data_IF_345523096461
#
_entry.id   IF_345523096461
#
_cell.length_a   1.000
_cell.length_b   1.000
_cell.length_c   1.000
_cell.angle_alpha   90.00
_cell.angle_beta   90.00
_cell.angle_gamma   90.00
#
_symmetry.space_group_name_H-M   'P 1'
#
loop_
_entity.id
_entity.type
_entity.pdbx_description
1 polymer ?
#
# COMPACT_ATOMS: atom_id res chain seq x y z
N UNK A 1 15.16 -6.84 -33.53
CA UNK A 1 13.49 -6.58 -33.31
C UNK A 1 13.84 -5.73 -32.62
N UNK A 2 12.73 -4.21 -33.17
CA UNK A 2 12.65 -3.35 -32.34
C UNK A 2 11.73 -3.20 -31.64
N UNK A 3 11.58 -2.76 -30.40
CA UNK A 3 11.00 -3.12 -29.54
C UNK A 3 9.06 -2.08 -30.29
N UNK A 4 8.19 -2.92 -29.94
CA UNK A 4 7.31 -2.30 -30.23
C UNK A 4 6.85 -0.92 -29.84
N UNK A 5 7.04 -0.01 -30.40
CA UNK A 5 6.68 1.37 -29.38
C UNK A 5 5.07 1.24 -29.39
N UNK A 6 5.14 1.57 -27.95
CA UNK A 6 3.60 1.87 -27.32
C UNK A 6 3.45 3.36 -28.08
N UNK A 7 2.07 3.61 -28.44
CA UNK A 7 1.79 4.62 -29.24
C UNK A 7 0.32 5.00 -28.23
N UNK A 8 0.38 6.58 -28.25
CA UNK A 8 -0.87 7.47 -27.34
C UNK A 8 -1.90 6.33 -27.30
N UNK A 9 -2.79 6.47 -28.90
CA UNK A 9 -3.67 5.16 -28.54
C UNK A 9 -3.94 4.11 -27.49
N UNK A 10 -2.91 3.29 -27.40
CA UNK A 10 -2.36 2.14 -26.92
C UNK A 10 -2.74 2.50 -25.11
N UNK A 11 -1.97 3.88 -24.97
CA UNK A 11 -1.77 4.33 -23.71
C UNK A 11 -3.31 4.27 -23.07
N UNK A 12 -4.11 4.77 -24.04
CA UNK A 12 -5.85 5.17 -23.88
C UNK A 12 -6.20 3.91 -23.55
N UNK A 13 -6.05 2.81 -23.72
CA UNK A 13 -6.68 1.04 -23.67
C UNK A 13 -6.36 0.63 -22.74
N UNK A 14 -5.00 1.05 -21.59
CA UNK A 14 -4.43 0.34 -20.78
C UNK A 14 -5.57 0.40 -19.64
N UNK A 15 -5.48 -0.65 -19.12
CA UNK A 15 -6.53 -0.78 -17.50
C UNK A 15 -5.39 -0.55 -16.74
N UNK A 16 -5.65 0.64 -15.76
CA UNK A 16 -5.08 1.13 -14.60
C UNK A 16 -6.06 1.15 -13.59
N UNK A 17 -5.77 0.47 -12.42
CA UNK A 17 -6.26 0.52 -11.38
C UNK A 17 -6.77 1.89 -10.86
N UNK A 18 -7.96 2.48 -10.13
CA UNK A 18 -8.40 3.84 -9.53
C UNK A 18 -8.03 3.78 -8.17
N UNK A 19 -7.50 5.05 -7.88
CA UNK A 19 -6.77 5.43 -6.34
C UNK A 19 -8.50 5.41 -5.32
N UNK A 20 -8.66 4.58 -4.50
CA UNK A 20 -9.40 5.21 -3.57
C UNK A 20 -9.53 5.60 -2.56
N UNK A 21 -8.39 5.68 -2.16
CA UNK A 21 -8.03 6.46 -0.98
C UNK A 21 -6.55 7.13 -1.41
N UNK A 22 -6.19 8.40 -0.58
CA UNK A 22 -4.75 8.75 -0.94
C UNK A 22 -3.61 8.72 0.24
N UNK A 23 -4.38 7.56 0.75
CA UNK A 23 -3.23 7.18 1.59
C UNK A 23 -2.24 5.83 0.61
N UNK A 24 -3.01 5.56 -0.12
CA UNK A 24 -2.34 4.30 -1.22
C UNK A 24 -1.54 5.01 -2.23
N UNK A 25 -1.60 6.25 -2.43
CA UNK A 25 -1.34 6.93 -3.51
C UNK A 25 0.56 6.27 -3.89
N UNK A 26 1.18 6.09 -2.98
CA UNK A 26 2.62 5.40 -3.79
C UNK A 26 2.10 4.23 -3.95
N UNK A 27 1.82 3.38 -3.30
CA UNK A 27 1.51 2.00 -4.33
C UNK A 27 0.80 2.03 -5.12
N UNK A 28 0.08 2.79 -5.47
CA UNK A 28 -0.79 3.29 -6.99
C UNK A 28 -0.04 3.57 -8.06
N UNK A 29 0.96 4.26 -7.06
CA UNK A 29 2.06 5.06 -8.30
C UNK A 29 2.64 4.06 -8.94
N UNK A 30 3.20 2.45 -7.82
CA UNK A 30 4.26 1.34 -8.60
C UNK A 30 3.53 0.72 -9.19
N UNK A 31 2.09 0.45 -8.85
CA UNK A 31 1.17 -0.50 -9.94
C UNK A 31 1.33 -0.01 -11.34
N UNK A 32 0.68 1.40 -11.68
CA UNK A 32 0.43 2.54 -12.65
C UNK A 32 2.21 2.03 -13.25
N UNK A 33 2.96 2.91 -12.54
CA UNK A 33 4.83 2.47 -13.10
C UNK A 33 4.92 1.05 -14.04
N UNK A 34 4.46 0.40 -13.19
CA UNK A 34 5.05 -1.21 -13.48
C UNK A 34 3.71 -1.61 -14.85
N UNK A 35 2.70 -1.11 -14.82
CA UNK A 35 1.95 -1.33 -15.91
C UNK A 35 2.31 -0.86 -17.22
N UNK A 36 2.49 0.74 -17.38
CA UNK A 36 3.34 1.35 -17.95
C UNK A 36 4.72 0.88 -19.00
N UNK A 37 6.07 0.28 -17.71
CA UNK A 37 6.97 -0.11 -18.06
C UNK A 37 6.23 -1.54 -19.19
N UNK A 38 5.77 -2.89 -18.55
CA UNK A 38 5.12 -3.91 -19.22
C UNK A 38 4.46 -3.42 -20.56
N UNK A 39 3.58 -2.00 -20.91
CA UNK A 39 3.20 -1.89 -22.14
C UNK A 39 4.25 -1.31 -23.01
N UNK A 40 5.06 -1.16 -22.47
CA UNK A 40 6.16 0.25 -23.22
C UNK A 40 5.99 1.53 -23.59
N UNK A 41 5.54 1.57 -22.42
CA UNK A 41 5.17 3.34 -22.49
C UNK A 41 5.98 4.22 -21.68
N UNK A 42 6.63 3.28 -20.67
CA UNK A 42 8.07 3.54 -20.12
C UNK A 42 9.09 3.01 -19.88
N UNK A 43 10.21 2.96 -19.35
CA UNK A 43 11.27 1.88 -19.09
C UNK A 43 11.91 2.72 -18.01
N UNK A 44 12.32 1.56 -16.97
CA UNK A 44 12.89 1.55 -15.46
C UNK A 44 14.70 1.67 -15.77
N UNK A 45 15.09 3.05 -15.35
CA UNK A 45 15.97 3.23 -15.15
C UNK A 45 17.26 2.49 -14.31
N UNK A 46 18.14 2.16 -14.27
CA UNK A 46 19.37 1.64 -13.46
C UNK A 46 19.10 2.18 -11.69
N UNK A 47 18.53 3.07 -11.66
CA UNK A 47 18.11 3.88 -9.90
C UNK A 47 16.73 3.02 -10.03
N UNK A 48 15.77 2.70 -10.34
CA UNK A 48 14.59 2.24 -10.00
C UNK A 48 13.69 3.22 -10.52
N UNK A 49 14.01 4.50 -10.90
CA UNK A 49 13.04 5.71 -11.41
C UNK A 49 12.33 5.24 -12.70
N UNK A 50 11.22 5.47 -13.12
CA UNK A 50 10.74 5.19 -14.61
C UNK A 50 11.00 6.61 -15.80
N UNK A 51 11.38 6.07 -16.97
CA UNK A 51 11.51 7.12 -17.85
C UNK A 51 10.46 6.63 -18.65
N UNK A 52 9.34 7.82 -19.18
CA UNK A 52 8.29 7.57 -19.97
C UNK A 52 8.56 7.98 -21.43
N UNK A 53 8.61 7.42 -21.96
CA UNK A 53 8.92 8.01 -23.91
C UNK A 53 8.12 9.57 -24.00
N UNK A 54 8.79 10.13 -24.81
CA UNK A 54 8.27 11.44 -24.66
C UNK A 54 7.05 11.58 -25.55
N UNK A 55 7.05 10.64 -26.74
CA UNK A 55 5.71 10.65 -27.67
C UNK A 55 4.60 10.11 -26.44
N UNK A 56 4.55 9.71 -25.79
CA UNK A 56 3.17 9.14 -24.84
C UNK A 56 3.19 9.70 -23.84
N UNK A 57 4.13 10.96 -23.35
CA UNK A 57 4.21 11.51 -21.92
C UNK A 57 2.59 12.30 -21.45
N UNK A 58 2.33 12.60 -23.13
CA UNK A 58 0.69 13.44 -21.93
C UNK A 58 -0.36 12.41 -22.02
N UNK A 59 -0.59 11.04 -23.18
CA UNK A 59 -1.59 10.53 -22.71
C UNK A 59 -0.90 9.49 -21.67
N UNK A 60 0.14 9.22 -21.20
CA UNK A 60 0.12 8.75 -19.77
C UNK A 60 -0.30 9.50 -18.82
N UNK A 61 0.05 10.94 -19.39
CA UNK A 61 -0.40 11.55 -17.57
C UNK A 61 -1.65 11.78 -17.35
N UNK A 62 -2.49 11.93 -18.61
CA UNK A 62 -4.05 12.06 -19.08
C UNK A 62 -4.65 10.74 -18.35
N UNK A 63 -3.88 9.80 -18.85
CA UNK A 63 -4.24 8.09 -17.97
C UNK A 63 -4.49 8.09 -16.84
N UNK A 64 -3.45 8.71 -16.12
CA UNK A 64 -3.29 8.95 -14.76
C UNK A 64 -4.22 9.76 -14.19
N UNK A 65 -4.32 10.58 -14.34
CA UNK A 65 -5.29 11.49 -13.61
C UNK A 65 -6.37 11.19 -14.08
N UNK A 66 -6.90 10.29 -15.04
CA UNK A 66 -8.32 9.81 -15.40
C UNK A 66 -8.52 8.56 -14.19
N UNK A 67 -7.36 8.18 -13.22
CA UNK A 67 -7.28 7.16 -12.43
C UNK A 67 -7.92 7.99 -10.77
N UNK A 68 -7.37 8.69 -11.01
CA UNK A 68 -7.70 9.86 -9.48
C UNK A 68 -9.13 10.54 -9.57
N UNK A 69 -10.59 9.48 -9.33
CA UNK A 69 -11.83 9.75 -9.51
C UNK A 69 -12.33 9.88 -8.03
N UNK A 70 -12.41 9.23 -6.98
CA UNK A 70 -12.81 9.06 -6.00
C UNK A 70 -13.01 10.21 -5.01
N UNK A 71 -14.07 10.40 -4.73
CA UNK A 71 -14.10 11.81 -3.80
C UNK A 71 -12.80 12.22 -3.02
N UNK A 72 -12.94 11.13 -2.23
CA UNK A 72 -11.35 11.09 -1.06
C UNK A 72 -10.15 11.71 -1.86
N UNK A 73 -10.12 11.36 -2.96
CA UNK A 73 -8.66 11.74 -3.86
C UNK A 73 -8.70 13.22 -4.85
N UNK A 74 -10.06 13.54 -4.80
CA UNK A 74 -10.21 15.12 -5.28
C UNK A 74 -9.21 15.92 -4.82
N UNK A 75 -8.60 16.40 -3.84
CA UNK A 75 -7.50 16.88 -2.73
C UNK A 75 -6.45 16.43 -4.08
N UNK A 76 -5.74 15.60 -4.67
CA UNK A 76 -4.70 14.57 -5.29
C UNK A 76 -5.21 14.98 -6.91
N UNK A 77 -6.19 14.66 -7.18
CA UNK A 77 -6.74 14.73 -9.02
C UNK A 77 -6.10 16.20 -8.86
N UNK A 78 -6.51 17.16 -8.39
CA UNK A 78 -6.33 18.85 -8.40
C UNK A 78 -5.32 19.27 -8.72
N UNK A 79 -4.44 18.18 -7.09
CA UNK A 79 -2.92 18.62 -7.41
C UNK A 79 -2.29 18.26 -8.82
N UNK A 80 -2.41 16.89 -8.87
CA UNK A 80 -2.52 16.11 -10.11
C UNK A 80 -2.32 16.72 -11.68
N UNK A 81 -3.40 17.72 -11.99
CA UNK A 81 -3.90 18.47 -12.80
C UNK A 81 -3.08 19.96 -12.72
N UNK A 82 -2.92 20.72 -11.74
CA UNK A 82 -2.19 21.67 -11.81
C UNK A 82 -0.52 21.10 -11.97
N UNK A 83 0.08 20.19 -11.37
CA UNK A 83 1.05 20.20 -11.47
C UNK A 83 1.81 19.66 -13.19
N UNK A 84 0.96 18.86 -13.39
CA UNK A 84 0.65 18.68 -15.25
C UNK A 84 0.62 19.76 -15.84
N UNK A 85 0.03 20.71 -15.52
CA UNK A 85 0.49 21.76 -16.55
C UNK A 85 1.38 22.47 -16.43
N UNK A 86 2.49 22.97 -15.01
CA UNK A 86 3.31 23.72 -14.96
C UNK A 86 4.56 22.80 -14.76
N UNK A 87 4.61 21.23 -14.94
CA UNK A 87 5.62 20.72 -15.28
C UNK A 87 5.68 19.96 -16.69
N UNK A 88 4.98 20.35 -17.43
CA UNK A 88 4.65 20.03 -19.06
C UNK A 88 4.56 18.32 -19.01
N UNK A 89 3.66 17.55 -18.20
CA UNK A 89 3.29 16.21 -18.11
C UNK A 89 4.57 15.39 -17.76
N UNK A 90 5.84 15.99 -17.23
CA UNK A 90 6.68 15.52 -17.17
C UNK A 90 6.02 14.64 -15.00
N UNK A 91 6.41 12.88 -15.80
CA UNK A 91 5.99 12.12 -14.53
C UNK A 91 6.68 12.34 -13.37
N UNK A 92 7.88 12.43 -13.70
CA UNK A 92 9.02 12.38 -12.19
C UNK A 92 8.25 13.70 -11.19
N UNK A 93 8.27 14.78 -11.89
CA UNK A 93 8.09 16.34 -11.87
C UNK A 93 6.49 16.26 -10.69
N UNK A 94 5.30 15.08 -11.64
CA UNK A 94 4.29 15.36 -10.96
C UNK A 94 4.00 14.18 -9.70
N UNK A 95 5.54 13.29 -9.66
CA UNK A 95 5.11 12.19 -8.37
C UNK A 95 5.85 12.82 -7.27
N UNK A 96 6.93 13.76 -7.59
CA UNK A 96 7.68 14.32 -6.53
C UNK A 96 6.88 15.52 -5.97
N UNK A 97 6.01 16.00 -6.73
CA UNK A 97 4.75 16.82 -5.98
C UNK A 97 3.85 15.93 -4.85
N UNK A 98 3.04 14.78 -5.85
CA UNK A 98 2.39 14.28 -4.94
C UNK A 98 2.82 13.69 -3.97
N UNK A 99 3.49 12.72 -4.13
CA UNK A 99 3.93 12.31 -2.88
C UNK A 99 4.62 12.92 -1.89
N UNK A 100 5.46 14.05 -2.10
CA UNK A 100 5.78 14.73 -1.14
C UNK A 100 4.50 15.98 -0.24
N UNK A 101 3.36 15.86 -1.02
CA UNK A 101 2.46 16.55 -0.39
C UNK A 101 1.34 15.71 0.28
N UNK A 102 1.16 14.43 -0.08
CA UNK A 102 -0.52 13.55 0.55
C UNK A 102 0.56 12.17 0.89
N UNK A 103 2.21 11.70 0.54
CA UNK A 103 2.44 10.80 1.17
C UNK A 103 3.49 11.18 2.45
N UNK A 104 3.05 12.10 3.34
CA UNK A 104 4.18 12.55 4.39
C UNK A 104 4.02 11.91 5.37
N UNK A 105 5.01 11.16 6.28
CA UNK A 105 5.04 10.57 7.26
C UNK A 105 3.89 10.68 8.04
N UNK A 106 4.00 12.44 8.78
CA UNK A 106 3.06 12.72 9.49
C UNK A 106 1.61 12.46 8.42
N UNK A 107 0.93 12.53 7.37
CA UNK A 107 -0.27 12.18 6.99
C UNK A 107 -0.77 10.69 7.32
N UNK A 108 0.33 10.27 7.04
CA UNK A 108 0.04 8.53 7.09
C UNK A 108 0.37 8.09 8.32
N UNK A 109 0.50 8.71 9.46
CA UNK A 109 0.77 8.66 10.65
C UNK A 109 -0.44 8.48 10.94
N UNK A 110 -1.56 10.23 11.12
CA UNK A 110 -2.80 10.15 11.04
C UNK A 110 -3.19 9.13 10.47
N UNK A 111 -3.47 9.25 9.37
CA UNK A 111 -4.61 7.79 8.80
C UNK A 111 -3.93 6.25 9.41
N UNK A 112 -3.34 6.31 9.71
CA UNK A 112 -2.78 4.88 10.56
C UNK A 112 -3.47 4.43 11.55
N UNK A 113 -3.21 5.59 12.52
CA UNK A 113 -3.78 5.97 14.27
C UNK A 113 -5.55 6.09 14.10
N UNK A 114 -5.65 6.49 12.83
CA UNK A 114 -7.20 6.44 12.68
C UNK A 114 -7.87 4.97 12.43
N UNK A 115 -7.02 4.50 11.77
CA UNK A 115 -7.32 2.75 11.47
C UNK A 115 -7.45 1.87 12.46
N UNK A 116 -6.49 2.03 13.17
CA UNK A 116 -6.52 1.50 14.11
C UNK A 116 -7.53 2.00 15.14
N UNK A 117 -7.96 3.06 15.20
CA UNK A 117 -8.42 3.63 16.68
C UNK A 117 -9.97 2.87 15.97
N UNK A 118 -10.32 2.84 14.64
CA UNK A 118 -11.42 2.48 14.20
C UNK A 118 -12.14 0.95 13.99
N UNK A 119 -10.48 0.08 14.34
CA UNK A 119 -10.19 -1.65 14.00
C UNK A 119 -11.47 -2.01 15.36
N UNK A 120 -12.49 -2.82 15.43
CA UNK A 120 -13.17 -3.63 15.94
C UNK A 120 -13.88 -4.76 15.27
N UNK A 121 -13.82 -5.28 16.78
CA UNK A 121 -13.95 -7.22 16.06
C UNK A 121 -15.51 -7.10 16.74
N UNK A 122 -16.50 -7.75 15.73
CA UNK A 122 -17.80 -7.69 16.29
C UNK A 122 -18.28 -8.33 16.49
N UNK A 123 -18.04 -9.66 15.60
CA UNK A 123 -18.58 -11.15 15.72
C UNK A 123 -17.30 -12.12 15.24
N UNK A 124 -17.32 -13.46 15.18
CA UNK A 124 -16.70 -14.35 15.03
C UNK A 124 -16.55 -14.68 13.07
N UNK A 125 -17.89 -14.31 12.96
CA UNK A 125 -18.82 -14.28 11.45
C UNK A 125 -18.17 -13.25 10.77
N UNK A 126 -17.54 -12.36 11.14
CA UNK A 126 -16.82 -11.12 10.55
C UNK A 126 -15.29 -11.04 11.05
N UNK A 127 -14.75 -12.06 11.11
CA UNK A 127 -12.94 -12.42 10.93
C UNK A 127 -12.27 -11.73 10.03
N UNK A 128 -13.41 -11.90 8.67
CA UNK A 128 -11.95 -11.81 7.32
C UNK A 128 -12.35 -10.03 7.10
N UNK A 129 -13.71 -9.29 7.97
CA UNK A 129 -13.81 -8.31 7.44
C UNK A 129 -13.12 -7.62 8.11
N UNK A 130 -12.31 -7.96 10.03
CA UNK A 130 -11.53 -7.15 10.96
C UNK A 130 -10.20 -7.59 10.59
N UNK A 131 -9.59 -8.94 9.91
CA UNK A 131 -8.36 -9.08 9.21
C UNK A 131 -8.18 -7.91 8.07
N UNK A 132 -8.91 -8.06 7.26
CA UNK A 132 -8.92 -6.90 6.36
C UNK A 132 -8.76 -5.45 6.98
N UNK A 133 -9.46 -5.38 7.62
CA UNK A 133 -9.03 -3.97 7.97
C UNK A 133 -7.84 -3.32 9.20
N UNK A 134 -7.40 -4.86 9.79
CA UNK A 134 -6.04 -4.96 10.15
C UNK A 134 -4.83 -4.87 9.18
N UNK A 135 -5.22 -5.82 8.34
CA UNK A 135 -4.15 -5.47 7.39
C UNK A 135 -4.40 -4.25 6.52
N UNK A 136 -4.78 -3.31 6.03
CA UNK A 136 -4.97 -2.08 5.84
C UNK A 136 -3.75 -1.30 6.70
N UNK A 137 -4.62 -1.50 8.18
CA UNK A 137 -3.57 -0.53 9.11
C UNK A 137 -1.97 -1.38 8.92
N UNK A 138 -1.38 -1.91 8.93
CA UNK A 138 -0.14 -2.97 8.82
C UNK A 138 0.62 -2.09 7.50
N UNK A 139 -0.10 -2.46 6.36
CA UNK A 139 0.46 -1.89 5.10
C UNK A 139 0.53 -0.05 5.27
N UNK A 140 0.15 0.84 6.08
CA UNK A 140 0.42 1.92 6.54
C UNK A 140 1.72 2.55 7.66
N UNK A 141 1.80 1.08 8.22
CA UNK A 141 2.65 1.39 9.23
C UNK A 141 3.57 0.46 8.78
N UNK A 142 4.00 0.03 7.84
CA UNK A 142 5.01 -0.48 7.19
C UNK A 142 5.53 0.73 5.68
N UNK A 143 4.94 1.64 5.69
CA UNK A 143 5.52 2.87 5.21
C UNK A 143 5.98 4.19 5.54
N UNK A 144 5.47 4.27 6.92
CA UNK A 144 5.90 4.80 8.04
C UNK A 144 7.11 4.65 8.93
N UNK A 145 6.92 3.28 9.15
CA UNK A 145 7.99 2.80 10.21
C UNK A 145 9.12 1.58 9.84
N UNK A 146 9.04 1.10 8.27
CA UNK A 146 9.94 0.88 7.53
C UNK A 146 10.32 -0.96 8.54
N UNK A 147 9.88 -1.48 8.92
CA UNK A 147 9.67 -2.36 10.08
C UNK A 147 10.78 -2.24 11.46
N UNK A 148 10.22 -1.08 12.10
CA UNK A 148 10.80 -0.95 13.24
C UNK A 148 9.98 -2.12 14.28
N UNK A 149 10.86 -3.27 14.80
CA UNK A 149 10.57 -4.02 15.64
C UNK A 149 10.01 -4.21 16.98
N UNK A 150 9.84 -2.71 17.37
CA UNK A 150 9.10 -2.13 18.21
C UNK A 150 7.70 -1.45 17.94
N UNK A 151 7.66 -0.74 17.24
CA UNK A 151 6.30 -0.82 16.74
C UNK A 151 5.45 -1.81 16.05
N UNK A 152 6.36 -2.40 15.39
CA UNK A 152 5.42 -4.02 15.11
C UNK A 152 4.85 -4.67 16.06
N UNK A 153 5.67 -5.10 17.36
CA UNK A 153 4.97 -5.38 18.50
C UNK A 153 4.08 -4.77 19.14
N UNK A 154 4.21 -3.18 19.30
CA UNK A 154 2.88 -2.67 19.73
C UNK A 154 1.92 -2.84 18.66
N UNK A 155 2.01 -2.78 17.29
CA UNK A 155 0.46 -2.97 16.27
C UNK A 155 0.00 -4.18 16.24
N UNK A 156 1.20 -5.58 16.92
CA UNK A 156 0.29 -6.89 16.52
C UNK A 156 -0.56 -6.86 18.66
N UNK A 157 -0.39 -6.19 19.29
CA UNK A 157 -0.94 -5.80 20.57
C UNK A 157 -1.76 -5.20 20.18
N UNK A 158 -1.57 -4.22 19.67
CA UNK A 158 -3.08 -3.10 19.54
C UNK A 158 -4.08 -3.92 18.75
N UNK A 159 -3.39 -4.29 17.57
CA UNK A 159 -4.57 -5.47 16.70
C UNK A 159 -5.03 -6.58 17.48
N UNK A 160 -4.56 -7.54 17.98
CA UNK A 160 -4.99 -8.69 18.69
C UNK A 160 -5.88 -8.60 20.09
N UNK A 161 -5.32 -7.53 20.99
CA UNK A 161 -6.40 -6.48 22.07
C UNK A 161 -7.37 -6.30 21.91
N UNK A 162 -7.69 -6.22 20.61
CA UNK A 162 -9.37 -5.58 20.04
C UNK A 162 -10.17 -6.67 20.17
N UNK A 163 -9.78 -8.35 20.26
CA UNK A 163 -10.50 -9.12 20.15
C UNK A 163 -11.00 -9.38 21.39
N UNK A 164 -11.80 -10.65 21.63
CA UNK A 164 -12.44 -10.82 23.03
C UNK A 164 -11.16 -11.91 23.66
N UNK A 165 -10.96 -11.72 25.06
CA UNK A 165 -10.01 -12.18 26.03
C UNK A 165 -9.74 -13.52 25.53
N UNK A 166 -11.30 -14.42 25.32
CA UNK A 166 -10.93 -15.76 25.27
C UNK A 166 -10.43 -16.40 23.83
N UNK A 167 -9.97 -15.28 23.08
CA UNK A 167 -10.11 -15.37 21.67
C UNK A 167 -8.48 -15.16 21.82
N UNK A 168 -8.09 -13.82 22.35
CA UNK A 168 -7.02 -13.41 22.41
C UNK A 168 -6.07 -14.69 23.14
N UNK A 169 -6.47 -15.35 23.83
CA UNK A 169 -5.31 -16.58 24.78
C UNK A 169 -5.32 -17.58 23.51
N UNK A 170 -6.38 -17.87 23.05
CA UNK A 170 -6.06 -19.34 21.91
C UNK A 170 -5.13 -18.75 20.71
N UNK A 171 -5.10 -17.52 20.36
CA UNK A 171 -4.48 -16.89 19.71
C UNK A 171 -2.65 -16.59 19.70
N UNK A 172 -2.50 -16.30 21.01
CA UNK A 172 -1.54 -16.52 21.26
C UNK A 172 -0.74 -17.58 21.50
N UNK A 173 -1.66 -18.34 22.38
CA UNK A 173 -1.32 -19.97 22.54
C UNK A 173 -1.20 -20.53 21.06
N UNK A 174 -1.77 -20.33 19.75
CA UNK A 174 -1.35 -20.99 18.66
C UNK A 174 0.17 -20.35 17.78
N UNK A 175 -0.26 -19.35 18.01
CA UNK A 175 1.16 -18.43 17.24
C UNK A 175 2.29 -19.28 17.96
N UNK A 176 2.54 -19.72 19.30
CA UNK A 176 3.66 -19.77 20.09
C UNK A 176 4.06 -21.63 19.84
N UNK A 177 2.75 -22.57 19.28
CA UNK A 177 2.42 -23.76 18.81
C UNK A 177 3.21 -23.64 17.90
N UNK A 178 2.92 -22.65 16.88
CA UNK A 178 3.55 -22.81 15.14
C UNK A 178 4.68 -22.12 15.82
N UNK A 179 5.16 -21.57 16.33
CA UNK A 179 6.83 -20.71 16.10
C UNK A 179 7.54 -22.30 16.77
N UNK A 180 6.98 -23.83 17.31
CA UNK A 180 8.27 -24.51 18.19
C UNK A 180 8.70 -23.90 19.33
N UNK A 181 7.97 -22.98 19.69
CA UNK A 181 8.04 -22.75 21.33
C UNK A 181 7.38 -22.83 22.69
N UNK A 182 7.73 -24.15 23.27
CA UNK A 182 7.05 -24.13 24.28
C UNK A 182 7.38 -23.07 25.69
N UNK A 183 8.05 -22.45 25.13
CA UNK A 183 8.51 -20.81 26.49
C UNK A 183 7.51 -20.33 26.57
N UNK A 184 7.49 -19.60 27.43
CA UNK A 184 6.53 -18.68 28.25
C UNK A 184 6.94 -17.38 27.60
N UNK A 185 8.10 -16.67 26.84
CA UNK A 185 8.61 -15.76 26.42
C UNK A 185 7.64 -14.66 25.98
N UNK A 186 7.80 -13.57 26.41
CA UNK A 186 6.58 -12.16 26.79
C UNK A 186 7.12 -11.61 25.64
N UNK A 187 7.67 -12.31 24.46
CA UNK A 187 7.89 -11.48 23.01
C UNK A 187 7.14 -12.52 21.97
N UNK A 188 6.00 -13.00 22.09
CA UNK A 188 4.98 -14.05 20.75
C UNK A 188 4.64 -13.21 19.25
N UNK A 189 4.82 -11.33 19.70
CA UNK A 189 4.45 -10.33 18.49
C UNK A 189 5.38 -10.78 18.12
N UNK A 190 6.53 -11.01 17.78
CA UNK A 190 7.35 -11.48 16.68
C UNK A 190 7.86 -12.36 16.43
N UNK A 191 7.46 -14.14 16.56
CA UNK A 191 7.04 -15.13 16.60
C UNK A 191 6.45 -15.86 15.06
N UNK A 192 5.69 -14.87 14.46
CA UNK A 192 5.46 -15.24 13.18
C UNK A 192 5.18 -13.90 12.48
N UNK A 193 5.60 -13.93 11.33
CA UNK A 193 5.52 -12.82 10.25
C UNK A 193 3.99 -12.49 10.28
N UNK A 194 3.64 -10.88 10.03
CA UNK A 194 2.20 -10.79 9.86
C UNK A 194 1.68 -10.73 8.65
N UNK A 195 2.41 -10.53 7.50
CA UNK A 195 1.51 -11.06 6.36
C UNK A 195 2.96 -12.69 5.24
N UNK A 196 3.61 -12.80 5.78
CA UNK A 196 4.73 -13.90 5.46
C UNK A 196 4.17 -15.53 5.63
N UNK A 197 3.02 -15.85 5.17
CA UNK A 197 3.00 -17.15 5.06
C UNK A 197 3.70 -17.76 3.75
N UNK A 198 4.84 -17.40 4.03
CA UNK A 198 5.78 -18.20 3.19
C UNK A 198 6.72 -19.08 3.39
N UNK A 199 5.96 -20.79 3.23
CA UNK A 199 6.43 -22.16 3.31
C UNK A 199 5.36 -22.68 3.82
N UNK A 200 5.71 -23.42 4.48
CA UNK A 200 4.88 -24.29 5.29
C UNK A 200 4.80 -23.63 6.65
N UNK A 201 4.89 -22.36 6.99
CA UNK A 201 5.14 -21.75 7.95
C UNK A 201 4.16 -20.50 8.02
N UNK A 202 2.82 -20.82 8.81
CA UNK A 202 1.18 -20.17 8.53
C UNK A 202 1.43 -18.88 9.19
N UNK A 203 0.71 -17.69 9.01
CA UNK A 203 0.02 -16.17 8.93
C UNK A 203 -0.59 -16.59 10.21
N UNK A 204 -0.22 -15.18 11.00
CA UNK A 204 -1.29 -14.90 12.43
C UNK A 204 -2.63 -15.12 11.60
N UNK A 205 -2.76 -15.21 10.16
CA UNK A 205 -4.64 -14.98 9.54
C UNK A 205 -4.60 -15.95 9.56
N UNK A 206 -3.97 -17.80 9.30
CA UNK A 206 -4.77 -18.67 9.16
C UNK A 206 -4.36 -19.58 10.22
#
# INVERSE_FOLDING_TARGET
KTPMKCTAADVTKLSLPALTDTAYLKVHYDDVEDTLVEAGAAKRTSSGAIQVNAEVRRSVMTKFISTLTSPEVKPVHQAAQSASRTGRSDWNHVRQILLGRFCRRSLLKSKYLEKLASLKFHSPRQVDQYLLAASEAYFLFCDIYHNDSAERRNLTRQIIGRLPPAIVEKVIHRIRRYADRDDDSEDWETLLDFENAIGDKPSVCD
#
